data_IF_110511515384
#
_entry.id   IF_110511515384
#
_cell.length_a   1.000
_cell.length_b   1.000
_cell.length_c   1.000
_cell.angle_alpha   90.00
_cell.angle_beta   90.00
_cell.angle_gamma   90.00
#
_symmetry.space_group_name_H-M   'P 1'
#
loop_
_entity.id
_entity.type
_entity.pdbx_description
1 polymer ?
#
# COMPACT_ATOMS: atom_id res chain seq x y z
N UNK A 1 19.10 -7.10 19.34
CA UNK A 1 17.89 -6.74 18.19
C UNK A 1 16.67 -5.80 19.30
N UNK A 2 16.61 -4.40 18.40
CA UNK A 2 15.20 -4.26 19.27
C UNK A 2 13.57 -5.09 19.09
N UNK A 3 13.03 -5.39 19.89
CA UNK A 3 11.83 -5.87 19.88
C UNK A 3 10.82 -4.60 19.04
N UNK A 4 10.86 -4.77 17.79
CA UNK A 4 9.81 -3.45 16.80
C UNK A 4 8.11 -4.43 17.22
N UNK A 5 7.60 -3.63 17.60
CA UNK A 5 5.86 -3.97 17.79
C UNK A 5 5.82 -4.64 16.47
N UNK A 6 4.99 -5.82 16.73
CA UNK A 6 4.19 -6.47 15.00
C UNK A 6 3.18 -5.47 14.61
N UNK A 7 2.92 -5.05 13.38
CA UNK A 7 1.36 -4.79 13.06
C UNK A 7 0.62 -5.58 11.99
N UNK A 8 -0.75 -6.03 12.25
CA UNK A 8 -1.05 -6.82 11.43
C UNK A 8 -2.53 -5.56 10.76
N UNK A 9 -1.60 -5.50 9.32
CA UNK A 9 -2.72 -5.14 8.74
C UNK A 9 -3.45 -5.41 7.06
N UNK A 10 -4.92 -6.27 7.53
CA UNK A 10 -4.80 -7.15 6.63
C UNK A 10 -5.43 -6.11 5.12
N UNK A 11 -5.59 -7.16 4.25
CA UNK A 11 -6.34 -6.32 2.93
C UNK A 11 -7.51 -6.57 2.80
N UNK A 12 -8.02 -5.44 2.61
CA UNK A 12 -9.65 -5.69 2.31
C UNK A 12 -10.00 -6.14 0.95
N UNK A 13 -8.92 -6.51 -0.57
CA UNK A 13 -9.37 -6.82 -1.93
C UNK A 13 -9.88 -8.10 -1.89
N UNK A 14 -9.81 -9.28 -0.83
CA UNK A 14 -10.41 -10.28 -0.91
C UNK A 14 -11.75 -10.21 -0.40
N UNK A 15 -12.06 -9.59 0.90
CA UNK A 15 -13.52 -9.83 1.33
C UNK A 15 -14.65 -9.46 0.37
N UNK A 16 -15.78 -9.93 0.96
CA UNK A 16 -16.71 -9.60 -0.31
C UNK A 16 -17.63 -8.51 0.10
N UNK A 17 -17.12 -7.93 -1.33
CA UNK A 17 -17.55 -6.31 -1.82
C UNK A 17 -18.73 -6.02 -1.59
N UNK A 18 -19.67 -6.80 -1.51
CA UNK A 18 -21.15 -6.82 -1.71
C UNK A 18 -21.19 -6.21 0.33
N UNK A 19 -20.61 -6.68 1.04
CA UNK A 19 -20.83 -6.65 2.44
C UNK A 19 -19.59 -6.10 3.19
N UNK A 20 -18.79 -5.24 2.19
CA UNK A 20 -17.34 -5.04 3.02
C UNK A 20 -17.40 -4.09 4.23
N UNK A 21 -18.65 -3.30 4.54
CA UNK A 21 -18.84 -2.50 5.51
C UNK A 21 -19.11 -3.61 7.11
N UNK A 22 -19.30 -4.96 7.13
CA UNK A 22 -19.58 -5.94 7.64
C UNK A 22 -17.50 -6.94 8.24
N UNK A 23 -17.48 -6.81 6.89
CA UNK A 23 -16.27 -7.55 6.66
C UNK A 23 -15.41 -6.56 7.61
N UNK A 24 -14.97 -5.67 7.41
CA UNK A 24 -14.07 -4.74 7.99
C UNK A 24 -14.81 -4.24 9.43
N UNK A 25 -16.00 -4.60 9.85
CA UNK A 25 -16.01 -4.51 11.23
C UNK A 25 -15.74 -5.76 12.29
N UNK A 26 -15.98 -6.79 11.19
CA UNK A 26 -15.27 -8.45 12.03
C UNK A 26 -13.94 -8.25 12.11
N UNK A 27 -13.39 -7.83 11.86
CA UNK A 27 -11.61 -7.79 11.93
C UNK A 27 -11.37 -6.49 13.05
N UNK A 28 -11.34 -5.74 13.17
CA UNK A 28 -11.73 -4.49 13.89
C UNK A 28 -11.30 -4.84 15.33
N UNK A 29 -11.25 -5.63 16.15
CA UNK A 29 -10.49 -5.85 17.32
C UNK A 29 -9.18 -7.10 17.31
N UNK A 30 -9.13 -7.81 16.07
CA UNK A 30 -8.08 -8.10 15.64
C UNK A 30 -7.37 -8.02 15.04
N UNK A 31 -7.13 -6.42 14.50
CA UNK A 31 -6.31 -5.68 13.49
C UNK A 31 -5.50 -4.20 13.88
N UNK A 32 -4.71 -4.21 13.67
CA UNK A 32 -4.16 -2.83 14.30
C UNK A 32 -4.08 -1.48 12.51
N UNK A 33 -4.58 -2.31 11.20
CA UNK A 33 -5.15 -1.32 10.29
C UNK A 33 -6.00 -2.41 9.75
N UNK A 34 -6.37 -1.65 8.28
CA UNK A 34 -6.73 -2.53 6.93
C UNK A 34 -6.21 -1.73 6.09
N UNK A 35 -5.86 -2.68 5.38
CA UNK A 35 -5.07 -2.02 3.83
C UNK A 35 -6.29 -2.21 3.07
N UNK A 36 -5.68 -1.38 1.81
CA UNK A 36 -6.54 -1.24 1.06
C UNK A 36 -6.04 -1.07 -0.63
N UNK A 37 -5.77 -2.21 -1.02
CA UNK A 37 -4.99 -2.54 -2.73
C UNK A 37 -5.89 -2.02 -3.76
N UNK A 38 -5.38 -1.11 -4.32
CA UNK A 38 -5.74 0.03 -5.51
C UNK A 38 -5.01 -0.63 -6.73
N UNK A 39 -6.01 -0.97 -7.61
CA UNK A 39 -5.35 -1.36 -8.64
C UNK A 39 -6.26 -0.73 -10.24
N UNK A 40 -5.79 -0.38 -11.17
CA UNK A 40 -5.93 0.83 -12.41
C UNK A 40 -6.20 -0.30 -13.69
N UNK A 41 -6.16 -1.55 -13.59
CA UNK A 41 -5.88 -2.55 -15.07
C UNK A 41 -4.88 -2.15 -15.50
N UNK A 42 -3.78 -1.37 -15.44
CA UNK A 42 -2.49 -0.97 -16.10
C UNK A 42 -1.51 -1.36 -15.88
N UNK A 43 -1.01 -1.02 -14.41
CA UNK A 43 0.18 -1.59 -13.65
C UNK A 43 -0.10 -2.81 -13.22
N UNK A 44 -0.77 -3.49 -13.12
CA UNK A 44 -1.42 -4.81 -12.70
C UNK A 44 -2.89 -4.90 -13.50
N UNK A 45 -2.64 -6.19 -14.21
CA UNK A 45 -3.76 -6.86 -14.94
C UNK A 45 -5.64 -6.87 -14.21
N UNK A 46 -5.51 -6.55 -13.11
CA UNK A 46 -6.91 -6.31 -12.37
C UNK A 46 -7.15 -4.99 -11.98
N UNK A 47 -8.74 -5.14 -11.82
CA UNK A 47 -9.32 -3.54 -11.43
C UNK A 47 -9.54 -3.98 -9.84
N UNK A 48 -9.47 -2.66 -8.84
CA UNK A 48 -10.09 -3.30 -8.02
C UNK A 48 -11.03 -1.94 -7.51
N UNK A 49 -11.33 -1.28 -6.40
CA UNK A 49 -11.92 -0.02 -5.89
C UNK A 49 -10.76 1.33 -5.59
N UNK A 50 -11.26 2.75 -5.90
CA UNK A 50 -10.40 3.77 -5.46
C UNK A 50 -11.07 4.37 -4.65
N UNK A 51 -11.02 5.78 -4.38
CA UNK A 51 -11.31 6.60 -3.12
C UNK A 51 -12.77 6.81 -2.49
N UNK A 52 -13.52 5.90 -3.62
CA UNK A 52 -14.90 6.39 -4.03
C UNK A 52 -15.73 4.94 -2.77
N UNK A 53 -15.12 4.49 -2.84
CA UNK A 53 -15.58 2.89 -1.93
C UNK A 53 -14.87 2.97 -0.53
N UNK A 54 -13.29 3.66 -0.30
CA UNK A 54 -12.96 3.83 0.96
C UNK A 54 -13.57 5.07 1.65
N UNK A 55 -14.08 5.59 0.82
CA UNK A 55 -15.06 6.83 1.66
C UNK A 55 -15.98 6.53 2.47
N UNK A 56 -16.59 5.31 1.64
CA UNK A 56 -17.94 4.95 2.46
C UNK A 56 -17.70 3.53 3.57
N UNK A 57 -16.47 3.46 3.80
CA UNK A 57 -15.57 2.40 4.88
C UNK A 57 -15.68 3.02 6.43
N UNK A 58 -16.62 2.45 7.14
CA UNK A 58 -16.19 3.40 8.56
C UNK A 58 -15.77 2.33 9.77
N UNK A 59 -14.42 3.23 10.02
CA UNK A 59 -13.57 2.08 10.74
C UNK A 59 -12.77 2.97 11.85
N UNK A 60 -12.78 2.51 12.60
CA UNK A 60 -11.50 3.09 13.72
C UNK A 60 -10.04 2.93 13.61
N UNK A 61 -9.70 1.41 12.61
CA UNK A 61 -8.26 1.04 12.63
C UNK A 61 -7.83 2.07 11.37
N UNK A 62 -6.58 2.46 11.64
CA UNK A 62 -5.68 3.35 10.37
C UNK A 62 -6.10 2.53 8.87
N UNK A 63 -6.21 3.28 7.79
CA UNK A 63 -7.10 3.04 6.50
C UNK A 63 -4.98 3.27 5.99
N UNK A 64 -4.11 2.10 5.21
CA UNK A 64 -3.42 1.82 4.47
C UNK A 64 -3.51 1.48 2.79
N UNK A 65 -3.17 2.73 2.17
CA UNK A 65 -3.38 2.37 0.66
C UNK A 65 -2.56 2.11 0.17
N UNK A 66 -2.45 1.22 -0.56
CA UNK A 66 -1.23 0.00 -1.24
C UNK A 66 -1.69 0.62 -2.65
N UNK A 67 -0.73 1.59 -3.36
CA UNK A 67 -1.36 1.71 -5.10
C UNK A 67 -0.27 1.14 -6.15
N UNK A 68 -1.07 0.33 -6.66
CA UNK A 68 -0.49 -0.99 -7.52
C UNK A 68 -1.09 0.27 -9.14
N UNK A 69 -0.97 1.50 -9.08
CA UNK A 69 -1.43 2.02 -10.63
C UNK A 69 -0.40 2.48 -11.35
N UNK A 70 -0.25 2.82 -12.24
CA UNK A 70 0.69 3.39 -13.49
C UNK A 70 1.02 4.49 -12.96
N UNK A 71 0.28 5.77 -12.72
CA UNK A 71 0.21 6.98 -12.42
C UNK A 71 -0.07 7.47 -10.72
N UNK A 72 0.65 6.99 -9.72
CA UNK A 72 0.23 7.09 -8.56
C UNK A 72 0.39 8.66 -8.04
N UNK A 73 0.95 9.43 -9.24
CA UNK A 73 0.96 11.24 -8.81
C UNK A 73 -0.41 11.39 -9.00
N UNK A 74 -1.38 10.91 -9.53
CA UNK A 74 -2.29 11.51 -10.18
C UNK A 74 -3.65 10.87 -9.00
N UNK A 75 -3.12 9.96 -8.31
CA UNK A 75 -4.21 9.87 -7.01
C UNK A 75 -4.31 10.00 -5.86
N UNK A 76 -2.76 10.02 -5.43
CA UNK A 76 -2.57 10.55 -3.77
C UNK A 76 -3.77 11.50 -3.43
N UNK A 77 -4.11 12.62 -4.18
CA UNK A 77 -4.86 14.01 -3.86
C UNK A 77 -6.33 13.31 -3.41
N UNK A 78 -6.73 12.35 -4.03
CA UNK A 78 -8.03 11.70 -3.74
C UNK A 78 -8.03 11.11 -2.37
N UNK A 79 -7.10 10.28 -1.91
CA UNK A 79 -7.01 9.42 -0.66
C UNK A 79 -6.40 10.70 0.58
N UNK A 80 -5.78 10.98 0.20
CA UNK A 80 -5.26 12.44 0.85
C UNK A 80 -6.20 13.34 1.84
N UNK A 81 -7.81 13.45 0.71
CA UNK A 81 -8.40 14.41 1.02
C UNK A 81 -9.38 13.26 2.27
N UNK A 82 -9.19 11.92 2.06
CA UNK A 82 -9.88 11.16 2.91
C UNK A 82 -8.87 10.70 4.43
N UNK A 83 -7.59 11.44 4.41
CA UNK A 83 -7.22 11.57 5.73
C UNK A 83 -6.77 9.97 6.01
N UNK A 84 -6.21 9.27 4.93
CA UNK A 84 -5.54 7.85 5.46
C UNK A 84 -4.48 8.09 6.10
N UNK A 85 -3.87 6.78 6.69
CA UNK A 85 -2.74 6.93 7.32
C UNK A 85 -1.64 6.85 6.91
N UNK A 86 -1.65 5.82 5.66
CA UNK A 86 -0.52 5.53 5.33
C UNK A 86 -1.12 5.85 3.13
N UNK A 87 -0.20 5.95 2.50
CA UNK A 87 0.25 5.88 0.98
C UNK A 87 1.32 5.21 0.65
N UNK A 88 1.36 4.24 0.43
CA UNK A 88 2.36 2.89 -0.29
C UNK A 88 2.03 3.36 -1.99
N UNK A 89 2.75 3.36 -2.76
CA UNK A 89 3.29 3.82 -3.83
C UNK A 89 4.36 2.16 -4.75
N UNK A 90 4.51 1.72 -6.04
CA UNK A 90 5.32 1.16 -6.21
C UNK A 90 6.50 1.89 -6.98
N UNK A 91 8.00 1.46 -6.81
CA UNK A 91 9.34 2.01 -7.10
C UNK A 91 8.75 1.96 -8.79
N UNK A 92 8.59 0.88 -9.17
CA UNK A 92 8.34 0.31 -10.64
C UNK A 92 7.36 1.56 -11.06
N UNK A 93 6.17 1.99 -10.29
CA UNK A 93 5.44 2.97 -11.44
C UNK A 93 6.45 4.34 -11.36
N UNK A 94 7.05 4.62 -11.12
CA UNK A 94 8.06 5.80 -10.63
C UNK A 94 9.57 5.53 -10.60
N UNK A 95 10.19 6.16 -11.94
CA UNK A 95 11.75 5.35 -12.24
C UNK A 95 12.13 6.32 -12.02
N UNK A 96 12.13 8.02 -12.35
CA UNK A 96 12.98 8.87 -11.72
C UNK A 96 12.75 9.19 -10.20
N UNK A 97 14.52 9.62 -10.02
CA UNK A 97 14.06 10.10 -8.21
C UNK A 97 13.65 11.10 -7.82
N UNK A 98 13.92 12.41 -8.70
CA UNK A 98 12.92 13.32 -8.48
C UNK A 98 11.51 13.19 -8.52
N UNK A 99 11.13 12.18 -9.43
CA UNK A 99 9.60 12.29 -9.01
C UNK A 99 9.39 11.35 -8.25
N UNK A 100 10.07 10.45 -7.22
CA UNK A 100 9.54 9.79 -6.56
C UNK A 100 9.83 10.39 -4.88
N UNK A 101 10.60 11.55 -5.35
CA UNK A 101 10.94 12.62 -4.08
C UNK A 101 9.78 13.34 -3.58
N UNK A 102 9.43 13.98 -4.66
CA UNK A 102 8.46 14.72 -5.07
C UNK A 102 7.24 14.25 -4.33
N UNK A 103 6.71 12.43 -4.49
CA UNK A 103 5.67 12.26 -4.53
C UNK A 103 5.44 11.77 -3.01
N UNK A 104 7.07 11.50 -2.29
CA UNK A 104 6.90 11.25 -1.25
C UNK A 104 6.63 12.37 -0.42
N UNK A 105 7.06 13.62 -0.63
CA UNK A 105 6.71 15.23 -0.27
C UNK A 105 5.43 15.29 0.01
N UNK A 106 4.76 15.22 -1.26
CA UNK A 106 3.58 15.45 -1.36
C UNK A 106 2.40 14.37 -0.44
N UNK A 107 2.84 13.22 -0.10
CA UNK A 107 2.14 12.24 0.37
C UNK A 107 2.15 13.03 1.91
N UNK A 108 3.47 13.18 2.64
CA UNK A 108 4.00 13.56 3.42
C UNK A 108 3.11 14.40 4.36
N UNK A 109 3.25 15.97 2.81
CA UNK A 109 2.79 17.12 3.67
C UNK A 109 0.98 16.91 3.80
N UNK A 110 0.30 15.75 2.79
CA UNK A 110 -1.01 15.97 2.60
C UNK A 110 -1.47 14.88 4.27
N UNK A 111 -0.35 14.90 5.08
CA UNK A 111 -0.90 14.64 6.53
C UNK A 111 -0.57 12.69 6.50
N UNK A 112 -0.25 12.08 5.43
CA UNK A 112 -0.06 10.63 5.26
C UNK A 112 1.21 10.41 5.20
N UNK A 113 1.61 8.95 6.15
CA UNK A 113 2.83 8.34 5.96
C UNK A 113 3.13 7.94 4.30
N UNK A 114 4.60 7.83 4.45
CA UNK A 114 4.68 7.43 2.66
C UNK A 114 5.38 6.19 2.58
N UNK A 115 4.80 4.94 2.18
CA UNK A 115 5.31 4.22 1.85
C UNK A 115 5.85 4.10 0.23
N UNK A 116 6.93 2.54 0.16
CA UNK A 116 7.36 2.50 -1.15
C UNK A 116 7.17 0.89 -1.24
N UNK A 117 6.77 0.24 -2.49
CA UNK A 117 6.54 -1.09 -2.61
C UNK A 117 7.65 -1.56 -3.77
N UNK A 118 8.38 -3.01 -3.49
CA UNK A 118 8.94 -3.75 -4.19
C UNK A 118 8.33 -4.79 -4.60
N UNK A 119 8.45 -5.36 -6.21
CA UNK A 119 7.25 -6.58 -6.82
C UNK A 119 8.87 -7.20 -6.19
N UNK A 120 8.11 -8.62 -6.29
CA UNK A 120 9.26 -10.00 -5.91
C UNK A 120 10.65 -9.79 -6.81
N UNK A 121 10.69 -9.44 -7.49
CA UNK A 121 11.81 -9.85 -8.77
C UNK A 121 12.66 -8.07 -8.62
N UNK A 122 12.12 -7.34 -7.99
CA UNK A 122 12.70 -5.87 -8.09
C UNK A 122 14.21 -6.27 -7.24
N UNK A 123 15.05 -5.25 -7.10
CA UNK A 123 16.13 -5.55 -6.35
C UNK A 123 15.74 -4.18 -5.10
N UNK A 124 16.21 -4.51 -3.78
CA UNK A 124 16.28 -3.61 -2.87
C UNK A 124 17.06 -1.93 -3.41
N UNK A 125 18.12 -2.13 -3.73
CA UNK A 125 18.76 -1.27 -4.53
C UNK A 125 18.18 0.09 -5.52
N UNK A 126 16.75 -0.76 -6.00
CA UNK A 126 15.77 0.24 -6.64
C UNK A 126 16.03 1.33 -6.05
N UNK A 127 15.80 1.16 -4.94
CA UNK A 127 15.03 2.42 -3.78
C UNK A 127 16.33 3.16 -3.03
N UNK A 128 17.54 2.74 -3.45
CA UNK A 128 18.74 3.07 -2.53
C UNK A 128 18.50 4.81 -2.41
N UNK A 129 18.24 5.55 -3.53
CA UNK A 129 18.29 7.01 -3.70
C UNK A 129 16.87 7.32 -2.80
N UNK A 130 16.22 6.69 -2.08
CA UNK A 130 14.94 7.52 -1.02
C UNK A 130 14.42 6.67 0.09
N UNK A 131 15.00 5.44 0.07
CA UNK A 131 14.60 4.28 1.23
C UNK A 131 14.71 5.38 2.61
N UNK A 132 15.56 6.28 3.05
CA UNK A 132 15.70 7.22 4.07
C UNK A 132 14.44 8.40 4.18
N UNK A 133 13.71 8.21 2.93
CA UNK A 133 12.65 9.89 3.06
C UNK A 133 11.28 8.78 3.08
N UNK A 134 11.25 7.48 2.80
CA UNK A 134 10.13 6.40 3.61
C UNK A 134 9.86 6.75 4.99
N UNK A 135 8.73 6.06 4.92
CA UNK A 135 7.77 5.55 6.93
C UNK A 135 7.86 4.18 6.46
N UNK A 136 8.00 3.56 5.38
CA UNK A 136 7.53 1.89 5.05
C UNK A 136 8.01 1.44 3.53
N UNK A 137 8.84 0.31 3.85
CA UNK A 137 9.24 -0.29 2.96
C UNK A 137 8.02 -1.50 2.91
N UNK A 138 7.22 -1.68 1.49
CA UNK A 138 6.38 -2.78 1.08
C UNK A 138 7.40 -4.23 0.59
N UNK A 139 7.32 -5.15 0.77
CA UNK A 139 8.25 -6.04 0.15
C UNK A 139 7.23 -6.80 -0.25
N UNK A 140 6.48 -6.82 -1.71
CA UNK A 140 6.02 -7.70 -2.23
C UNK A 140 6.34 -9.25 -1.87
N UNK A 141 5.23 -10.08 -1.44
CA UNK A 141 5.74 -11.38 -1.30
C UNK A 141 4.93 -12.31 -2.19
N UNK A 142 4.41 -12.23 -3.19
CA UNK A 142 3.69 -12.40 -4.30
C UNK A 142 3.97 -11.34 -5.68
N UNK A 143 3.29 -11.41 -6.43
CA UNK A 143 2.94 -11.04 -7.50
C UNK A 143 1.52 -9.88 -7.43
N UNK A 144 2.22 -8.42 -7.29
CA UNK A 144 0.55 -7.65 -7.53
C UNK A 144 -0.31 -7.87 -8.24
N UNK A 145 -1.68 -7.87 -7.94
CA UNK A 145 -2.50 -7.85 -8.83
C UNK A 145 -3.64 -8.88 -8.20
N UNK A 146 -3.68 -9.77 -7.51
CA UNK A 146 -4.35 -10.78 -7.28
C UNK A 146 -4.44 -11.21 -5.65
N UNK A 147 -5.30 -11.54 -4.94
CA UNK A 147 -4.94 -12.30 -3.19
C UNK A 147 -4.90 -13.75 -3.71
N UNK A 148 -4.87 -14.48 -2.51
CA UNK A 148 -4.88 -15.75 -2.71
C UNK A 148 -3.77 -17.02 -3.32
N UNK A 149 -2.70 -15.93 -3.13
CA UNK A 149 -1.43 -16.48 -4.22
C UNK A 149 -0.46 -16.93 -3.20
N UNK A 150 0.39 -18.00 -3.47
CA UNK A 150 1.50 -18.65 -2.49
C UNK A 150 2.65 -17.83 -2.00
N UNK A 151 2.94 -18.10 -0.98
CA UNK A 151 3.99 -17.21 -0.16
C UNK A 151 5.37 -17.29 -1.21
N UNK A 152 5.97 -16.34 -1.35
CA UNK A 152 7.17 -16.10 -2.55
C UNK A 152 8.39 -16.50 -1.56
N UNK A 153 9.02 -17.09 -1.09
CA UNK A 153 10.58 -17.19 0.05
C UNK A 153 11.16 -16.71 -0.58
N UNK A 154 11.79 -16.49 -1.72
CA UNK A 154 12.93 -15.76 -2.30
C UNK A 154 13.05 -13.99 -2.01
N UNK A 155 11.92 -13.68 -1.34
CA UNK A 155 12.07 -12.39 -0.66
C UNK A 155 12.19 -12.15 0.31
N UNK A 156 11.87 -12.98 1.58
CA UNK A 156 12.99 -13.16 2.56
C UNK A 156 14.52 -12.47 2.87
N UNK A 157 15.43 -12.89 1.40
CA UNK A 157 16.67 -12.10 2.06
C UNK A 157 16.94 -10.88 1.64
N UNK A 158 15.83 -10.25 1.19
CA UNK A 158 15.46 -8.88 0.90
C UNK A 158 15.25 -7.82 2.13
N UNK A 159 14.58 -8.47 2.70
CA UNK A 159 14.06 -8.18 4.27
C UNK A 159 15.19 -7.89 5.72
N UNK A 160 16.42 -9.10 5.17
CA UNK A 160 16.89 -8.91 6.49
C UNK A 160 18.25 -7.84 6.44
#
# INVERSE_FOLDING_TARGET
>A
MANLPLFITPSILSADLGRLQEEVASIENDADGIQVDVMDGHFVPNLSFGAPVVKCIRTKLPVDVHLMVSNPQDRIGEFMALHVANITFHAEAVEDTNSRRALIEAIKKGGATAGISLKPQTPVAAIDDVVRLVDLVLMMSVEPGFGGQDFLPDVLPKIA
#
